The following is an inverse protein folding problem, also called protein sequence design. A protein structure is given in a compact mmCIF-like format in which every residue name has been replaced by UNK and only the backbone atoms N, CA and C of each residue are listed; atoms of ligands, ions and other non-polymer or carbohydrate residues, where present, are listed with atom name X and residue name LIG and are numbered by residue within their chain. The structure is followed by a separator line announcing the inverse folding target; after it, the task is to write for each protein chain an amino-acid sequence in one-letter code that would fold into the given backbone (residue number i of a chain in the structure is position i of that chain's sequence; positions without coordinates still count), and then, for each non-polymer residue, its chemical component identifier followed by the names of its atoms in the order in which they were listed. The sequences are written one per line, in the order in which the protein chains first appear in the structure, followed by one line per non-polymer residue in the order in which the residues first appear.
data_IF_165054339934
#
_entry.id   IF_165054339934
#
_cell.length_a   1.000
_cell.length_b   1.000
_cell.length_c   1.000
_cell.angle_alpha   90.00
_cell.angle_beta   90.00
_cell.angle_gamma   90.00
#
_symmetry.space_group_name_H-M   'P 1'
#
loop_
_entity.id
_entity.type
_entity.pdbx_description
1 polymer ?
#
# COMPACT_ATOMS: atom_id res chain seq x y z
N UNK A 1 -1.97 4.50 17.26
CA UNK A 1 -2.38 3.97 16.11
C UNK A 1 -1.77 3.65 14.91
N UNK A 2 -2.16 3.18 14.08
CA UNK A 2 -1.53 3.14 12.33
C UNK A 2 -2.61 3.46 11.48
N UNK A 3 -1.86 4.14 10.35
CA UNK A 3 -2.72 3.66 8.67
C UNK A 3 -2.10 2.96 7.85
N UNK A 4 -2.11 2.92 7.12
CA UNK A 4 -2.03 1.59 6.15
C UNK A 4 -1.83 2.25 4.57
N UNK A 5 -0.79 2.27 3.81
CA UNK A 5 -0.60 2.58 2.18
C UNK A 5 -0.34 1.41 1.35
N UNK A 6 -1.22 1.01 0.56
CA UNK A 6 -0.59 0.12 -0.44
C UNK A 6 0.21 0.53 -1.17
N UNK A 7 1.25 0.26 -1.66
CA UNK A 7 2.18 0.87 -2.22
C UNK A 7 2.56 -0.49 -3.69
N UNK A 8 3.13 0.20 -4.76
CA UNK A 8 3.06 -0.70 -6.09
C UNK A 8 4.35 0.03 -7.02
N UNK A 9 4.48 1.17 -6.44
CA UNK A 9 5.45 2.25 -7.37
C UNK A 9 4.88 3.25 -8.20
N UNK A 10 3.63 2.82 -8.67
CA UNK A 10 3.10 3.77 -9.58
C UNK A 10 3.13 5.07 -9.12
N UNK A 11 2.60 6.08 -9.56
CA UNK A 11 2.61 7.54 -9.60
C UNK A 11 1.12 7.69 -8.85
N UNK A 12 0.05 7.44 -8.96
CA UNK A 12 -1.35 7.12 -8.32
C UNK A 12 -0.78 6.35 -6.82
N UNK A 13 -0.16 5.82 -6.55
CA UNK A 13 0.55 5.13 -5.29
C UNK A 13 1.66 5.96 -4.06
N UNK A 14 1.88 6.72 -4.91
CA UNK A 14 3.12 7.82 -4.51
C UNK A 14 1.82 9.35 -3.80
N UNK A 15 0.91 9.24 -4.86
CA UNK A 15 0.06 10.54 -4.02
C UNK A 15 -0.58 9.72 -2.79
N UNK A 16 -1.24 8.54 -3.00
CA UNK A 16 -1.38 7.86 -1.50
C UNK A 16 -0.57 8.06 -0.48
N UNK A 17 0.40 7.82 -0.79
CA UNK A 17 1.48 8.16 0.46
C UNK A 17 1.63 9.41 0.69
N UNK A 18 1.76 10.49 0.03
CA UNK A 18 1.36 11.61 0.23
C UNK A 18 0.65 12.25 0.80
N UNK A 19 -1.11 11.56 0.69
CA UNK A 19 -2.06 12.45 1.32
C UNK A 19 -2.03 11.82 2.44
N UNK A 20 -1.89 9.93 2.93
CA UNK A 20 -1.34 9.42 4.24
C UNK A 20 -0.78 10.38 5.02
N UNK A 21 0.64 11.13 4.24
CA UNK A 21 1.46 11.33 5.34
C UNK A 21 0.70 13.21 5.95
N UNK A 22 -0.28 13.99 5.11
CA UNK A 22 -0.88 14.37 5.06
C UNK A 22 -1.61 14.55 6.80
N UNK A 23 -2.64 13.14 6.31
CA UNK A 23 -3.52 13.13 6.92
C UNK A 23 -2.56 12.24 8.60
N UNK A 24 -1.53 11.53 8.24
CA UNK A 24 -1.00 11.16 9.81
C UNK A 24 -0.53 12.32 10.66
N UNK A 25 0.13 13.34 9.57
CA UNK A 25 0.66 14.67 10.52
C UNK A 25 -0.26 15.37 11.65
N UNK A 26 -1.60 15.39 10.90
CA UNK A 26 -2.81 16.38 11.19
C UNK A 26 -3.60 15.21 12.32
N UNK A 27 -3.35 13.85 12.57
CA UNK A 27 -4.18 12.98 13.50
C UNK A 27 -2.92 12.50 14.37
N UNK A 28 -1.98 13.08 14.28
CA UNK A 28 -1.00 12.07 14.87
C UNK A 28 -0.53 10.29 15.19
N UNK A 29 -0.48 9.75 13.74
CA UNK A 29 -0.93 8.55 13.62
C UNK A 29 0.57 8.20 12.57
N UNK A 30 0.53 6.93 12.88
CA UNK A 30 2.07 6.32 11.91
C UNK A 30 1.20 5.73 10.95
N UNK A 31 2.70 5.47 10.11
CA UNK A 31 2.43 4.82 8.67
C UNK A 31 2.90 2.92 8.66
N UNK A 32 1.99 2.60 8.07
CA UNK A 32 2.41 1.40 7.48
C UNK A 32 2.05 1.03 6.39
N UNK A 33 3.78 1.51 5.33
CA UNK A 33 3.74 1.04 3.71
C UNK A 33 3.73 -0.48 3.37
N UNK A 34 2.95 -1.02 2.38
CA UNK A 34 3.02 -2.33 2.58
C UNK A 34 2.87 -2.19 0.83
N UNK A 35 3.51 -3.47 0.32
CA UNK A 35 4.10 -4.15 -1.06
C UNK A 35 3.12 -5.31 -0.92
N UNK A 36 2.72 -5.96 -1.55
CA UNK A 36 2.46 -7.24 -1.94
C UNK A 36 3.24 -7.70 -2.67
N UNK A 37 4.19 -8.65 -3.02
CA UNK A 37 5.08 -9.20 -4.08
C UNK A 37 4.02 -10.12 -5.01
N UNK A 38 4.50 -10.32 -6.34
CA UNK A 38 4.17 -11.15 -7.13
C UNK A 38 5.21 -11.78 -7.23
N UNK A 39 4.28 -13.67 -7.13
CA UNK A 39 4.92 -15.06 -7.73
C UNK A 39 5.77 -15.00 -6.51
N UNK A 40 4.73 -15.19 -5.18
CA UNK A 40 5.14 -15.30 -4.23
C UNK A 40 6.02 -16.84 -3.74
N UNK A 41 5.21 -17.91 -4.63
CA UNK A 41 5.75 -19.44 -4.00
C UNK A 41 7.07 -19.48 -5.08
N UNK A 42 7.40 -18.18 -6.14
CA UNK A 42 8.49 -18.59 -6.71
C UNK A 42 9.88 -18.08 -6.37
N UNK A 43 9.20 -16.98 -5.56
CA UNK A 43 10.25 -16.27 -4.82
C UNK A 43 11.58 -16.85 -3.93
N UNK A 44 12.73 -16.74 -4.11
CA UNK A 44 13.86 -17.55 -3.27
C UNK A 44 14.23 -16.48 -2.08
N UNK A 45 14.52 -16.41 -1.17
CA UNK A 45 15.14 -16.27 0.19
C UNK A 45 16.15 -14.57 -0.94
N UNK A 46 16.57 -14.68 -1.21
CA UNK A 46 16.88 -13.39 -1.95
C UNK A 46 16.78 -12.79 -2.80
N UNK A 47 15.30 -12.88 -3.23
CA UNK A 47 15.03 -12.16 -4.15
C UNK A 47 13.40 -11.53 -3.15
N UNK A 48 13.12 -12.40 -2.16
CA UNK A 48 12.30 -11.51 -1.35
C UNK A 48 12.79 -10.20 0.05
N UNK A 49 14.54 -10.47 -0.02
CA UNK A 49 15.57 -9.66 0.42
C UNK A 49 15.66 -8.58 -0.41
N UNK A 50 15.98 -8.50 -1.65
CA UNK A 50 16.30 -7.40 -2.02
C UNK A 50 15.06 -6.74 -2.51
N UNK A 51 13.87 -7.22 -2.54
CA UNK A 51 12.26 -6.56 -3.08
C UNK A 51 12.09 -5.56 -1.70
N UNK A 52 12.36 -6.58 -0.16
CA UNK A 52 12.25 -5.81 0.90
C UNK A 52 13.28 -4.43 1.08
N UNK A 53 14.47 -4.70 0.54
CA UNK A 53 15.69 -3.23 0.84
C UNK A 53 15.00 -2.46 -0.62
N UNK A 54 14.77 -2.76 -1.51
CA UNK A 54 14.38 -1.97 -2.78
C UNK A 54 12.96 -0.98 -2.33
N UNK A 55 11.99 -1.65 -1.55
CA UNK A 55 10.65 -1.12 -0.85
C UNK A 55 11.09 0.08 0.29
N UNK A 56 12.43 -0.50 1.36
CA UNK A 56 12.78 -0.23 1.99
C UNK A 56 13.67 1.62 1.23
N UNK A 57 14.41 1.52 0.32
CA UNK A 57 14.76 2.44 -0.09
C UNK A 57 14.25 3.28 -0.41
N UNK A 58 13.04 3.02 -1.35
CA UNK A 58 12.23 3.92 -2.04
C UNK A 58 11.29 4.72 -1.16
N UNK A 59 10.86 3.84 0.21
CA UNK A 59 10.24 4.54 1.27
C UNK A 59 10.47 5.76 1.55
N UNK A 60 11.72 5.45 2.32
CA UNK A 60 12.66 5.92 2.45
C UNK A 60 13.31 7.20 2.06
N UNK A 61 13.32 7.18 0.89
CA UNK A 61 13.72 8.22 -0.18
C UNK A 61 12.30 9.41 -0.27
N UNK A 62 10.77 8.70 -0.40
CA UNK A 62 9.78 9.44 -0.72
C UNK A 62 9.27 9.73 0.47
N UNK A 63 9.64 9.63 1.39
CA UNK A 63 9.47 10.04 3.56
C UNK A 63 9.95 11.06 4.12
N UNK A 64 11.21 11.37 2.77
CA UNK A 64 12.80 12.34 3.54
C UNK A 64 11.95 13.91 3.85
N UNK A 65 12.60 13.91 4.97
CA UNK A 65 12.33 15.26 5.36
C UNK A 65 10.51 15.50 6.14
N UNK A 66 10.22 14.12 6.30
CA UNK A 66 8.77 13.89 7.10
C UNK A 66 9.51 13.40 8.66
N UNK A 67 8.09 14.19 9.90
CA UNK A 67 8.62 13.48 10.97
C UNK A 67 7.68 12.51 11.48
N UNK A 68 7.11 12.02 10.67
CA UNK A 68 6.24 10.69 10.42
C UNK A 68 6.71 9.33 10.57
N UNK A 69 6.29 8.83 11.81
CA UNK A 69 7.05 7.66 11.69
C UNK A 69 6.38 6.43 11.24
N UNK A 70 7.58 5.43 10.30
CA UNK A 70 6.57 4.89 8.97
C UNK A 70 7.69 3.69 9.41
N UNK A 71 7.05 2.28 8.72
CA UNK A 71 7.66 1.31 8.23
C UNK A 71 7.14 1.05 6.85
N UNK A 72 8.05 -0.01 6.73
CA UNK A 72 7.66 -1.26 5.51
C UNK A 72 7.60 -2.68 5.56
N UNK A 73 6.63 -3.31 5.07
CA UNK A 73 6.55 -4.22 4.75
C UNK A 73 6.00 -4.93 3.60
N UNK A 74 6.98 -5.95 3.53
CA UNK A 74 7.12 -6.56 2.04
C UNK A 74 5.95 -7.93 2.60
N UNK A 75 4.78 -8.50 1.73
CA UNK A 75 3.74 -9.09 1.55
C UNK A 75 4.14 -10.35 0.94
N UNK A 76 4.37 -11.39 1.34
CA UNK A 76 4.48 -12.75 0.24
C UNK A 76 3.79 -13.64 0.55
N UNK A 77 3.07 -14.34 -0.13
CA UNK A 77 2.38 -15.48 -0.03
C UNK A 77 2.17 -16.16 -1.72
N UNK A 78 0.90 -16.58 -1.35
CA UNK A 78 0.64 -17.55 -2.35
C UNK A 78 -0.60 -17.22 -3.21
N UNK A 79 -1.34 -15.89 -2.57
CA UNK A 79 -2.53 -15.62 -2.35
C UNK A 79 -2.32 -14.40 -3.32
N UNK A 80 -3.53 -13.58 -3.59
CA UNK A 80 -3.43 -12.65 -4.79
C UNK A 80 -2.99 -11.19 -3.90
N UNK A 81 -3.23 -10.28 -4.23
CA UNK A 81 -2.10 -9.37 -3.75
C UNK A 81 -3.69 -8.17 -2.91
N UNK A 82 -4.79 -8.10 -3.41
CA UNK A 82 -6.17 -7.95 -2.46
C UNK A 82 -5.93 -9.03 -1.10
N UNK A 83 -6.11 -10.02 -1.35
CA UNK A 83 -6.21 -10.99 -0.43
C UNK A 83 -5.22 -10.66 1.02
N UNK A 84 -3.90 -10.41 0.49
CA UNK A 84 -2.55 -10.20 0.91
C UNK A 84 -3.16 -9.10 2.14
N UNK A 85 -3.71 -8.05 1.32
CA UNK A 85 -3.59 -6.58 1.46
C UNK A 85 -4.47 -6.52 2.86
N UNK A 86 -5.86 -7.04 2.21
CA UNK A 86 -7.10 -7.15 3.29
C UNK A 86 -6.56 -7.90 4.65
N UNK A 87 -6.21 -8.91 4.87
CA UNK A 87 -5.62 -10.01 5.49
C UNK A 87 -4.68 -9.52 6.41
N UNK A 88 -3.42 -8.69 6.20
CA UNK A 88 -2.60 -7.30 7.28
C UNK A 88 -3.39 -6.41 7.44
N UNK A 89 -4.44 -5.94 6.95
CA UNK A 89 -5.27 -4.79 7.30
C UNK A 89 -5.87 -5.12 8.92
N UNK A 90 -6.51 -6.19 8.73
CA UNK A 90 -6.99 -7.25 9.80
C UNK A 90 -5.89 -7.35 10.86
N UNK A 91 -4.96 -8.27 10.40
CA UNK A 91 -4.05 -8.61 11.73
C UNK A 91 -3.98 -7.22 11.70
N UNK A 92 -3.32 -5.70 11.81
CA UNK A 92 -2.75 -5.00 11.94
C UNK A 92 -4.05 -4.11 12.94
N UNK A 93 -5.08 -4.25 12.91
CA UNK A 93 -6.15 -3.66 12.77
C UNK A 93 -6.43 -2.09 12.69
N UNK A 94 -5.39 -1.94 11.58
CA UNK A 94 -5.28 -0.44 10.77
C UNK A 94 -6.91 0.28 10.66
N UNK A 95 -6.68 1.73 10.98
CA UNK A 95 -7.73 2.17 11.05
C UNK A 95 -8.32 2.68 9.66
N UNK A 96 -7.36 2.96 8.51
CA UNK A 96 -7.87 3.33 7.37
C UNK A 96 -6.92 2.91 6.73
N UNK A 97 -7.20 3.03 5.20
CA UNK A 97 -6.38 2.10 4.46
C UNK A 97 -6.05 3.19 3.20
N UNK A 98 -4.90 3.94 2.57
CA UNK A 98 -4.74 4.77 1.61
C UNK A 98 -4.15 4.13 0.32
N UNK A 99 -4.74 3.97 -0.78
CA UNK A 99 -4.19 3.64 -2.15
C UNK A 99 -4.43 4.08 -3.64
N UNK A 100 -3.29 4.14 -4.52
CA UNK A 100 -4.00 4.42 -5.75
C UNK A 100 -4.77 3.77 -6.25
N UNK A 101 -5.53 4.02 -7.19
CA UNK A 101 -6.61 3.44 -8.41
C UNK A 101 -6.28 4.04 -10.15
N UNK A 102 -6.08 2.88 -10.60
CA UNK A 102 -5.23 3.12 -12.24
C UNK A 102 -6.80 3.51 -12.90
N UNK A 103 -6.63 4.59 -13.62
CA UNK A 103 -7.52 5.09 -14.89
C UNK A 103 -7.16 4.01 -15.89
N UNK A 104 -8.13 3.82 -16.75
CA UNK A 104 -7.89 3.23 -18.08
C UNK A 104 -8.81 4.10 -18.38
N UNK A 105 -8.80 4.86 -19.19
CA UNK A 105 -9.62 5.58 -19.91
C UNK A 105 -9.65 5.40 -21.71
N UNK A 106 -9.98 4.48 -21.97
CA UNK A 106 -10.08 4.37 -23.52
C UNK A 106 -11.21 4.86 -23.78
N UNK A 107 -12.40 5.09 -22.73
CA UNK A 107 -13.73 5.29 -22.43
C UNK A 107 -14.33 6.38 -21.98
N UNK A 108 -13.44 7.05 -21.08
CA UNK A 108 -13.94 7.80 -20.15
C UNK A 108 -14.81 7.04 -18.59
N UNK A 109 -14.14 5.81 -18.66
CA UNK A 109 -15.06 5.20 -17.58
C UNK A 109 -13.90 5.08 -16.36
N UNK A 110 -13.73 5.28 -15.20
CA UNK A 110 -12.49 5.06 -14.21
C UNK A 110 -13.35 2.99 -14.08
N UNK A 111 -12.18 2.62 -14.38
CA UNK A 111 -11.95 1.58 -14.27
C UNK A 111 -10.75 1.07 -13.29
N UNK A 112 -11.12 0.71 -12.18
CA UNK A 112 -10.21 -0.38 -10.96
C UNK A 112 -9.61 -1.37 -11.04
N UNK A 113 -8.50 -1.33 -10.94
CA UNK A 113 -7.35 -2.39 -10.86
C UNK A 113 -7.96 -3.46 -10.28
N UNK A 114 -7.65 -4.98 -10.63
CA UNK A 114 -8.02 -5.77 -9.77
C UNK A 114 -7.88 -5.76 -7.54
N UNK A 115 -6.49 -5.23 -7.73
CA UNK A 115 -6.37 -5.03 -6.03
C UNK A 115 -6.83 -4.20 -5.56
N UNK A 116 -7.32 -3.43 -6.10
CA UNK A 116 -7.87 -1.99 -5.54
C UNK A 116 -9.73 -1.98 -5.55
N UNK A 117 -9.92 -3.04 -6.50
CA UNK A 117 -11.64 -3.23 -6.28
C UNK A 117 -11.35 -4.31 -5.28
N UNK A 118 -10.65 -5.49 -5.16
CA UNK A 118 -10.96 -6.23 -4.14
C UNK A 118 -10.46 -5.30 -2.62
N UNK A 119 -10.03 -4.44 -2.52
CA UNK A 119 -9.67 -3.83 -1.26
C UNK A 119 -10.90 -3.12 -0.72
N UNK A 120 -11.48 -2.27 -1.59
CA UNK A 120 -12.77 -1.69 -1.72
C UNK A 120 -13.91 -2.53 -0.93
N UNK A 121 -14.15 -3.73 -1.32
CA UNK A 121 -15.09 -4.54 -1.42
C UNK A 121 -14.55 -5.50 0.05
N UNK A 122 -13.50 -6.01 0.07
CA UNK A 122 -13.40 -6.12 1.45
C UNK A 122 -12.91 -5.78 2.52
N UNK A 123 -12.51 -4.91 2.46
CA UNK A 123 -11.55 -3.86 3.82
C UNK A 123 -12.95 -3.45 4.69
N UNK A 124 -12.49 -3.82 6.24
CA UNK A 124 -13.22 -3.67 7.20
C UNK A 124 -13.00 -1.89 7.95
N UNK A 125 -12.06 -1.41 7.49
CA UNK A 125 -11.58 0.01 7.22
C UNK A 125 -12.10 0.58 6.21
N UNK A 126 -12.23 2.13 6.88
CA UNK A 126 -12.05 2.95 5.65
C UNK A 126 -11.15 2.91 4.46
N UNK A 127 -11.24 3.59 3.02
CA UNK A 127 -10.59 3.30 1.88
C UNK A 127 -10.04 4.56 1.25
N UNK A 128 -9.53 5.51 1.62
CA UNK A 128 -9.10 6.43 1.31
C UNK A 128 -8.46 6.57 -0.56
N UNK A 129 -8.71 6.63 -1.82
CA UNK A 129 -7.95 6.45 -2.65
C UNK A 129 -7.85 7.31 -3.50
N UNK A 130 -6.92 7.17 -5.05
CA UNK A 130 -6.24 8.36 -5.09
C UNK A 130 -6.02 8.31 -6.51
N UNK A 131 -6.00 8.80 -7.44
CA UNK A 131 -6.65 8.63 -9.12
C UNK A 131 -5.74 10.01 -10.01
#
# INVERSE_FOLDING_TARGET
MSIMVAYDGSEVAKEALRLATVHAGAFKEDIEVVQAAEGGDDLDYSDVHRLEQNLENEINTLMNGTDIPFKTTLLVSSSTPGEDIVRHLKLRESRMIFMGVRRRSKVGKLLFGSTAQYVILNAACPVVTTK
#
